data_IF_478147765032
#
_entry.id   IF_478147765032
#
_cell.length_a   1.000
_cell.length_b   1.000
_cell.length_c   1.000
_cell.angle_alpha   90.00
_cell.angle_beta   90.00
_cell.angle_gamma   90.00
#
_symmetry.space_group_name_H-M   'P 1'
#
loop_
_entity.id
_entity.type
_entity.pdbx_description
1 polymer ?
#
# COMPACT_ATOMS: atom_id res chain seq x y z
N UNK A 1 -16.68 48.40 26.93
CA UNK A 1 -16.55 48.34 27.87
C UNK A 1 -17.22 46.95 28.49
N UNK A 2 -16.21 46.65 29.38
CA UNK A 2 -16.31 44.89 29.84
C UNK A 2 -17.64 44.38 29.97
N UNK A 3 -17.83 42.99 29.52
CA UNK A 3 -18.45 41.75 30.85
C UNK A 3 -17.47 40.72 30.60
N UNK A 4 -17.28 40.74 31.91
CA UNK A 4 -16.26 39.61 32.47
C UNK A 4 -17.43 38.62 32.74
N UNK A 5 -17.97 37.59 33.07
CA UNK A 5 -18.69 36.23 33.42
C UNK A 5 -18.21 35.04 32.95
N UNK A 6 -17.95 34.26 34.22
CA UNK A 6 -18.92 32.89 33.74
C UNK A 6 -18.08 31.75 33.30
N UNK A 7 -16.76 31.36 34.10
CA UNK A 7 -16.44 29.96 33.67
C UNK A 7 -17.53 28.67 34.25
N UNK A 8 -17.68 28.36 33.49
CA UNK A 8 -19.28 26.82 33.66
C UNK A 8 -17.52 25.42 33.35
N UNK A 9 -17.99 25.07 34.82
CA UNK A 9 -17.22 23.86 35.16
C UNK A 9 -17.80 22.71 34.25
N UNK A 10 -17.41 21.32 34.11
CA UNK A 10 -17.86 20.49 33.33
C UNK A 10 -18.67 19.48 33.69
N UNK A 11 -19.89 19.72 32.73
CA UNK A 11 -21.08 18.98 33.61
C UNK A 11 -21.13 17.43 33.91
N UNK A 12 -21.76 17.39 35.08
CA UNK A 12 -21.80 16.07 35.48
C UNK A 12 -21.87 14.79 34.11
N UNK A 13 -21.26 14.11 34.17
CA UNK A 13 -21.80 12.88 33.69
C UNK A 13 -22.43 12.18 34.58
N UNK A 14 -23.21 11.10 34.09
CA UNK A 14 -24.50 10.59 34.87
C UNK A 14 -24.07 9.13 35.37
N UNK A 15 -23.94 9.28 36.56
CA UNK A 15 -23.38 8.25 37.38
C UNK A 15 -24.28 6.67 37.34
N UNK A 16 -24.27 5.79 36.58
CA UNK A 16 -24.80 4.56 36.38
C UNK A 16 -24.68 3.89 37.61
N UNK A 17 -25.86 3.54 38.63
CA UNK A 17 -25.96 2.77 40.09
C UNK A 17 -26.38 1.17 39.53
N UNK A 18 -24.99 0.19 39.70
CA UNK A 18 -25.18 -0.91 39.23
C UNK A 18 -25.67 -1.79 40.88
N UNK A 19 -26.84 -2.34 40.51
CA UNK A 19 -27.80 -3.03 41.59
C UNK A 19 -26.88 -4.02 42.41
N UNK A 20 -27.32 -4.55 43.36
CA UNK A 20 -26.86 -5.44 44.59
C UNK A 20 -26.49 -6.87 43.62
N UNK A 21 -25.23 -7.46 43.90
CA UNK A 21 -24.55 -8.70 43.78
C UNK A 21 -25.35 -9.24 45.00
N UNK A 22 -25.69 -10.48 44.96
CA UNK A 22 -26.05 -11.43 46.22
C UNK A 22 -25.62 -12.67 45.80
N UNK A 23 -24.95 -13.23 46.55
CA UNK A 23 -24.08 -14.76 47.06
C UNK A 23 -23.42 -15.56 46.08
N UNK A 24 -22.21 -15.40 46.27
CA UNK A 24 -20.99 -16.00 45.69
C UNK A 24 -20.13 -16.68 46.39
N UNK A 25 -20.46 -18.24 46.54
CA UNK A 25 -19.27 -19.14 47.05
C UNK A 25 -18.14 -19.93 45.71
N UNK A 26 -16.80 -19.90 45.93
CA UNK A 26 -15.67 -20.36 45.69
C UNK A 26 -16.37 -21.81 44.58
N UNK A 27 -16.78 -21.56 43.38
CA UNK A 27 -16.34 -22.93 42.38
C UNK A 27 -17.26 -22.09 41.04
N UNK A 28 -18.63 -21.90 41.06
CA UNK A 28 -19.19 -22.20 39.61
C UNK A 28 -20.00 -20.83 39.23
N UNK A 29 -19.74 -20.33 38.43
CA UNK A 29 -20.95 -19.28 37.32
C UNK A 29 -21.29 -18.11 38.26
N UNK A 30 -21.09 -16.65 37.90
CA UNK A 30 -21.78 -15.69 38.37
C UNK A 30 -23.42 -15.22 37.28
N UNK A 31 -23.81 -14.70 37.66
CA UNK A 31 -25.45 -14.04 37.19
C UNK A 31 -25.12 -12.72 36.80
N UNK A 32 -25.53 -11.96 35.55
CA UNK A 32 -25.98 -10.57 35.66
C UNK A 32 -27.00 -10.40 34.86
N UNK A 33 -28.17 -9.76 35.15
CA UNK A 33 -29.21 -9.60 34.52
C UNK A 33 -29.92 -10.78 33.90
N UNK A 34 -29.96 -12.16 34.72
CA UNK A 34 -30.75 -13.43 34.35
C UNK A 34 -30.11 -13.95 33.27
N UNK A 35 -28.78 -14.07 32.98
CA UNK A 35 -27.28 -14.77 32.49
C UNK A 35 -26.52 -15.02 33.10
N UNK A 36 -26.27 -16.90 33.49
CA UNK A 36 -24.83 -17.45 33.70
C UNK A 36 -23.47 -17.59 33.32
N UNK A 37 -22.86 -17.57 33.79
CA UNK A 37 -21.38 -16.80 33.24
C UNK A 37 -20.86 -18.13 33.91
N UNK A 38 -19.36 -18.38 33.01
CA UNK A 38 -18.41 -19.43 33.67
C UNK A 38 -16.82 -18.81 33.72
N UNK A 39 -16.24 -18.83 35.59
CA UNK A 39 -14.83 -18.23 35.20
C UNK A 39 -14.22 -19.51 35.04
N UNK A 40 -13.12 -18.67 34.64
CA UNK A 40 -11.61 -19.35 34.37
C UNK A 40 -10.14 -18.32 34.83
N UNK A 41 -9.08 -19.41 35.57
CA UNK A 41 -8.62 -18.40 36.34
C UNK A 41 -7.54 -17.15 36.04
N UNK A 42 -7.89 -16.76 34.88
CA UNK A 42 -6.80 -15.31 34.25
C UNK A 42 -7.88 -14.74 34.05
N UNK A 43 -9.27 -14.41 33.02
CA UNK A 43 -9.93 -13.61 32.77
C UNK A 43 -11.54 -13.36 33.02
N UNK A 44 -12.19 -12.96 32.93
CA UNK A 44 -13.61 -12.97 32.78
C UNK A 44 -14.25 -12.56 31.39
N UNK A 45 -15.30 -12.70 31.06
CA UNK A 45 -15.09 -12.54 29.40
C UNK A 45 -16.85 -12.05 29.65
N UNK A 46 -17.06 -10.81 28.83
CA UNK A 46 -18.24 -10.23 28.76
C UNK A 46 -18.46 -10.34 27.13
N UNK A 47 -19.74 -10.76 26.61
CA UNK A 47 -20.42 -10.58 25.12
C UNK A 47 -21.53 -10.29 25.72
N UNK A 48 -21.67 -9.08 24.45
CA UNK A 48 -23.71 -8.71 23.63
C UNK A 48 -23.08 -8.90 22.24
N UNK A 49 -24.19 -8.91 21.85
CA UNK A 49 -24.45 -8.63 19.88
C UNK A 49 -23.95 -7.40 19.32
N UNK A 50 -22.95 -6.54 20.06
CA UNK A 50 -22.38 -5.83 19.57
C UNK A 50 -20.65 -5.68 19.50
N UNK A 51 -19.98 -7.07 20.19
CA UNK A 51 -19.04 -7.38 20.84
C UNK A 51 -18.53 -8.22 21.99
N UNK A 52 -17.09 -8.55 22.39
CA UNK A 52 -16.69 -9.14 23.62
C UNK A 52 -15.84 -7.92 24.24
N UNK A 53 -16.10 -8.08 25.47
CA UNK A 53 -15.25 -7.12 26.60
C UNK A 53 -14.40 -8.32 27.52
N UNK A 54 -12.95 -8.17 27.34
CA UNK A 54 -12.28 -8.97 27.88
C UNK A 54 -11.76 -7.88 29.12
N UNK A 55 -12.01 -8.86 30.48
CA UNK A 55 -11.59 -8.18 31.83
C UNK A 55 -10.06 -8.64 32.15
N UNK A 56 -8.72 -7.97 32.32
CA UNK A 56 -7.80 -8.55 32.81
C UNK A 56 -7.90 -7.89 34.34
N UNK A 57 -7.54 -9.18 34.69
CA UNK A 57 -7.37 -8.22 36.26
C UNK A 57 -5.63 -8.72 36.67
N UNK A 58 -4.79 -7.22 37.11
CA UNK A 58 -3.72 -7.41 37.09
C UNK A 58 -3.10 -7.24 38.33
N UNK A 59 -2.00 -8.17 39.17
CA UNK A 59 -2.18 -8.41 40.27
C UNK A 59 -0.48 -8.38 40.85
N UNK A 60 0.16 -6.89 40.59
CA UNK A 60 1.08 -6.22 41.14
C UNK A 60 0.42 -4.95 41.73
N UNK A 61 0.54 -4.66 42.82
CA UNK A 61 0.96 -3.53 43.58
C UNK A 61 0.14 -3.09 45.02
N UNK A 62 0.80 -3.01 46.12
CA UNK A 62 0.69 -3.49 47.61
C UNK A 62 -0.35 -2.68 48.18
N UNK A 63 -1.43 -3.22 49.08
CA UNK A 63 -2.06 -3.21 50.30
C UNK A 63 -2.70 -1.76 49.93
N UNK A 64 -4.15 -1.84 50.20
CA UNK A 64 -5.15 -0.76 50.42
C UNK A 64 -5.86 -0.27 49.03
N UNK A 65 -6.96 -1.11 49.04
CA UNK A 65 -7.43 -0.39 47.21
C UNK A 65 -7.04 -1.26 46.54
N UNK A 66 -7.88 -2.07 45.82
CA UNK A 66 -7.97 -2.39 44.33
C UNK A 66 -8.15 -1.47 43.31
N UNK A 67 -7.18 -1.22 42.50
CA UNK A 67 -7.59 -0.51 41.07
C UNK A 67 -7.40 -1.76 40.15
N UNK A 68 -8.77 -1.63 39.28
CA UNK A 68 -9.20 -2.52 38.38
C UNK A 68 -9.26 -1.86 37.26
N UNK A 69 -7.92 -1.88 35.80
CA UNK A 69 -8.47 -1.07 35.19
C UNK A 69 -9.13 -2.37 33.84
N UNK A 70 -10.15 -1.72 33.22
CA UNK A 70 -10.71 -2.02 32.22
C UNK A 70 -10.17 -1.45 30.55
N UNK A 71 -10.12 -1.87 29.71
CA UNK A 71 -9.75 -1.70 28.19
C UNK A 71 -10.57 -2.17 27.80
N UNK A 72 -11.45 -1.24 26.78
CA UNK A 72 -12.01 -1.43 25.23
C UNK A 72 -11.75 -0.32 24.24
N UNK A 73 -11.01 -1.10 23.42
CA UNK A 73 -10.09 -0.56 22.52
C UNK A 73 -9.16 0.65 22.97
N UNK A 74 -9.97 2.34 22.57
CA UNK A 74 -9.08 3.21 22.85
C UNK A 74 -9.45 4.01 24.49
N UNK A 75 -10.47 2.88 25.04
CA UNK A 75 -10.92 3.74 26.52
C UNK A 75 -10.07 3.14 27.22
N UNK A 76 -9.39 3.53 28.44
CA UNK A 76 -9.33 2.63 30.06
C UNK A 76 -10.27 3.18 30.67
N UNK A 77 -10.41 2.82 31.63
CA UNK A 77 -11.53 2.53 32.73
C UNK A 77 -11.07 2.18 34.33
N UNK A 78 -11.01 3.24 34.79
CA UNK A 78 -9.99 3.01 36.51
C UNK A 78 -11.20 2.79 37.69
N UNK A 79 -11.52 1.64 38.14
CA UNK A 79 -12.19 1.28 39.18
C UNK A 79 -11.82 1.50 40.51
N UNK A 80 -12.11 1.68 41.48
CA UNK A 80 -11.55 1.54 42.85
C UNK A 80 -12.59 0.78 43.08
N UNK A 81 -12.12 -0.58 44.32
CA UNK A 81 -12.37 -1.54 45.16
C UNK A 81 -12.40 -0.61 46.80
N UNK A 82 -13.56 -0.28 47.56
CA UNK A 82 -13.37 -0.39 48.65
C UNK A 82 -13.84 -1.51 49.53
N UNK A 83 -12.90 -2.17 50.42
CA UNK A 83 -13.10 -2.88 51.00
C UNK A 83 -14.13 -2.61 52.53
N UNK A 84 -15.39 -2.57 52.57
CA UNK A 84 -16.61 -2.74 53.43
C UNK A 84 -15.78 -2.97 54.80
N UNK A 85 -15.79 -2.23 55.54
CA UNK A 85 -15.11 -2.81 57.03
C UNK A 85 -15.87 -4.19 57.98
N UNK A 86 -16.89 -4.62 57.89
CA UNK A 86 -18.13 -5.67 58.20
C UNK A 86 -18.20 -6.19 57.73
N UNK A 87 -18.00 -6.49 56.13
CA UNK A 87 -18.10 -7.97 55.37
C UNK A 87 -16.92 -8.23 54.14
N UNK A 88 -15.92 -9.22 54.18
CA UNK A 88 -14.88 -9.18 53.28
C UNK A 88 -15.39 -9.54 52.10
N UNK A 89 -16.70 -10.18 51.68
CA UNK A 89 -17.59 -10.19 50.74
C UNK A 89 -18.29 -9.91 49.60
N UNK A 90 -18.72 -8.64 49.91
CA UNK A 90 -19.25 -7.40 49.22
C UNK A 90 -18.36 -6.03 49.06
N UNK A 91 -17.61 -5.62 48.08
CA UNK A 91 -16.90 -5.05 47.63
C UNK A 91 -17.85 -4.17 46.19
N UNK A 92 -17.81 -2.24 46.52
CA UNK A 92 -18.58 -1.63 45.74
C UNK A 92 -17.65 -1.36 44.61
N UNK A 93 -17.65 -1.03 43.47
CA UNK A 93 -16.83 -0.53 42.27
C UNK A 93 -17.43 0.65 42.01
N UNK A 94 -16.62 1.79 42.31
CA UNK A 94 -16.89 2.74 41.60
C UNK A 94 -15.94 3.48 40.37
N UNK A 95 -16.12 3.85 39.71
CA UNK A 95 -15.39 4.33 38.70
C UNK A 95 -15.42 5.71 38.73
N UNK A 96 -13.88 5.71 39.09
CA UNK A 96 -12.97 6.97 39.61
C UNK A 96 -12.79 7.66 38.09
N UNK A 97 -12.06 7.85 37.05
CA UNK A 97 -11.80 8.00 35.48
C UNK A 97 -12.68 7.31 34.56
N UNK A 98 -12.43 7.89 33.22
CA UNK A 98 -12.61 7.75 32.08
C UNK A 98 -11.68 8.11 31.58
N UNK A 99 -10.31 7.66 30.76
CA UNK A 99 -9.28 8.69 29.83
C UNK A 99 -9.27 7.47 29.16
N UNK A 100 -8.34 8.64 27.95
CA UNK A 100 -7.95 7.22 26.13
C UNK A 100 -6.90 6.34 26.88
N UNK A 101 -6.81 5.30 26.70
CA UNK A 101 -5.57 4.46 26.90
C UNK A 101 -4.39 4.89 26.68
N UNK A 102 -3.07 4.60 27.29
CA UNK A 102 -2.11 5.02 26.46
C UNK A 102 -2.03 3.71 25.53
N UNK A 103 -1.37 4.02 24.69
CA UNK A 103 -1.36 3.19 23.51
C UNK A 103 0.12 2.35 23.72
N UNK A 104 0.07 0.55 24.08
CA UNK A 104 1.08 -0.37 24.45
C UNK A 104 0.70 -0.42 23.37
N UNK A 105 2.39 0.05 22.86
CA UNK A 105 2.86 -0.31 21.31
C UNK A 105 3.00 -2.15 21.71
N UNK A 106 2.13 -2.94 21.25
CA UNK A 106 2.42 -4.30 20.52
C UNK A 106 3.54 -3.81 19.70
N UNK A 107 4.58 -4.11 20.15
CA UNK A 107 6.09 -4.03 18.79
C UNK A 107 5.46 -5.41 18.10
N UNK A 108 4.77 -4.87 16.77
CA UNK A 108 4.12 -5.37 15.59
C UNK A 108 6.10 -5.83 15.55
N UNK A 109 6.25 -7.23 15.81
CA UNK A 109 7.79 -7.29 15.54
C UNK A 109 7.88 -7.05 13.88
N UNK A 110 9.47 -5.73 13.68
CA UNK A 110 9.42 -4.81 12.62
C UNK A 110 10.06 -6.50 11.45
N UNK A 111 10.01 -7.80 11.46
CA UNK A 111 10.28 -9.09 11.00
C UNK A 111 9.74 -9.50 10.13
N UNK A 112 9.13 -8.99 9.32
CA UNK A 112 8.25 -9.40 7.93
C UNK A 112 7.72 -8.39 7.21
N UNK A 113 8.65 -7.11 7.30
CA UNK A 113 8.69 -6.29 5.74
C UNK A 113 8.60 -7.12 4.91
N UNK A 114 7.88 -7.82 4.11
CA UNK A 114 8.60 -8.24 3.01
C UNK A 114 8.45 -6.95 1.88
N UNK A 115 10.15 -6.88 1.39
CA UNK A 115 10.27 -5.85 0.39
C UNK A 115 9.09 -5.98 -0.57
N UNK A 116 8.32 -5.66 -1.71
CA UNK A 116 7.45 -6.08 -2.39
C UNK A 116 8.28 -6.63 -3.92
N UNK A 117 8.89 -7.90 -3.94
CA UNK A 117 9.31 -8.05 -5.29
C UNK A 117 7.63 -8.17 -6.04
N UNK A 118 8.11 -7.69 -7.38
CA UNK A 118 7.06 -7.85 -8.43
C UNK A 118 6.89 -9.19 -8.31
N UNK A 119 7.54 -10.34 -8.14
CA UNK A 119 6.35 -11.96 -7.89
C UNK A 119 5.60 -12.13 -6.84
N UNK A 120 5.68 -11.59 -5.85
CA UNK A 120 4.46 -11.34 -4.77
C UNK A 120 5.83 -12.55 -3.79
N UNK A 121 6.60 -12.75 -4.03
CA UNK A 121 7.34 -14.04 -3.17
C UNK A 121 8.11 -13.55 -1.88
N UNK A 122 8.22 -14.02 -0.52
CA UNK A 122 8.93 -13.52 1.25
C UNK A 122 9.98 -14.07 0.95
N UNK A 123 11.27 -13.33 1.67
CA UNK A 123 12.17 -13.40 1.89
C UNK A 123 12.24 -14.96 2.42
N UNK A 124 11.20 -15.48 3.01
CA UNK A 124 11.19 -16.80 4.60
C UNK A 124 11.35 -17.68 2.89
N UNK A 125 10.27 -17.34 1.73
CA UNK A 125 9.90 -18.24 0.92
C UNK A 125 11.15 -18.59 0.24
N UNK A 126 12.25 -17.76 0.05
CA UNK A 126 13.03 -17.80 -1.27
C UNK A 126 13.87 -19.00 -0.23
N UNK A 127 13.94 -18.81 1.20
CA UNK A 127 14.93 -20.09 1.81
C UNK A 127 14.37 -21.22 1.84
N UNK A 128 13.11 -21.46 1.90
CA UNK A 128 12.57 -22.63 2.16
C UNK A 128 12.58 -23.18 0.53
N UNK A 129 12.74 -22.33 -0.18
CA UNK A 129 12.71 -22.82 -2.15
C UNK A 129 13.73 -22.83 -2.51
N UNK A 130 14.60 -23.82 -2.64
CA UNK A 130 16.09 -24.03 -2.42
C UNK A 130 16.36 -23.84 -4.33
N UNK A 131 15.05 -24.27 -4.57
CA UNK A 131 15.27 -24.71 -6.38
C UNK A 131 14.58 -23.48 -7.12
N UNK A 132 14.76 -22.77 -8.71
CA UNK A 132 13.74 -22.37 -9.42
C UNK A 132 12.38 -23.00 -9.48
N UNK A 133 12.32 -24.39 -9.59
CA UNK A 133 10.95 -25.37 -9.87
C UNK A 133 10.23 -24.93 -8.76
N UNK A 134 10.67 -24.97 -7.47
CA UNK A 134 9.93 -24.43 -5.83
C UNK A 134 9.46 -23.22 -6.46
N UNK A 135 10.11 -22.33 -6.99
CA UNK A 135 9.49 -20.89 -6.44
C UNK A 135 8.42 -20.98 -7.31
N UNK A 136 8.51 -21.58 -8.64
CA UNK A 136 7.28 -21.16 -9.35
C UNK A 136 5.75 -21.63 -8.63
N UNK A 137 5.80 -22.55 -7.58
CA UNK A 137 4.93 -23.30 -6.95
C UNK A 137 4.23 -21.81 -5.66
N UNK A 138 5.07 -20.99 -5.53
CA UNK A 138 4.84 -19.85 -4.97
C UNK A 138 4.43 -19.00 -6.03
N UNK A 139 4.89 -18.73 -6.57
CA UNK A 139 4.32 -17.71 -7.99
C UNK A 139 3.11 -17.42 -8.66
N UNK A 140 3.16 -18.82 -8.73
CA UNK A 140 1.73 -19.81 -9.43
C UNK A 140 0.56 -19.93 -8.12
N UNK A 141 0.88 -19.93 -7.32
CA UNK A 141 -0.41 -20.19 -6.19
C UNK A 141 -1.52 -19.09 -6.18
N UNK A 142 -2.53 -19.96 -5.62
CA UNK A 142 -4.12 -19.00 -5.71
C UNK A 142 -4.10 -18.26 -4.58
N UNK A 143 -3.99 -18.80 -3.23
CA UNK A 143 -3.87 -18.25 -1.92
C UNK A 143 -2.88 -18.59 -1.27
N UNK A 144 -2.77 -17.07 -0.33
CA UNK A 144 -1.60 -17.73 0.88
C UNK A 144 -2.83 -17.66 2.31
N UNK A 145 -1.74 -18.85 3.10
CA UNK A 145 -2.51 -18.78 4.29
C UNK A 145 -2.93 -17.64 4.93
N UNK A 146 -2.39 -16.44 4.62
CA UNK A 146 -2.93 -15.01 5.66
C UNK A 146 -4.28 -14.60 4.98
N UNK A 147 -4.83 -14.97 3.61
CA UNK A 147 -5.79 -14.48 2.89
C UNK A 147 -6.96 -15.10 2.90
N UNK A 148 -6.85 -16.05 3.48
CA UNK A 148 -7.93 -16.97 4.53
C UNK A 148 -9.31 -16.60 5.22
N UNK A 149 -10.32 -16.49 5.02
CA UNK A 149 -10.63 -15.87 6.33
C UNK A 149 -12.21 -16.64 6.78
N UNK A 150 -12.82 -16.36 7.48
CA UNK A 150 -14.48 -17.29 7.91
C UNK A 150 -15.46 -16.63 6.64
N UNK A 151 -15.55 -15.89 5.77
CA UNK A 151 -15.74 -16.01 4.53
C UNK A 151 -15.72 -16.90 3.80
N UNK A 152 -14.22 -17.51 3.58
CA UNK A 152 -13.86 -18.79 3.21
C UNK A 152 -14.43 -19.75 3.04
N UNK A 153 -14.74 -20.24 4.22
CA UNK A 153 -15.34 -21.29 4.55
C UNK A 153 -16.51 -22.17 3.91
N UNK A 154 -16.56 -23.26 3.47
CA UNK A 154 -16.67 -23.98 2.37
C UNK A 154 -16.43 -24.35 1.43
N UNK A 155 -15.23 -23.25 1.03
CA UNK A 155 -14.44 -23.78 -0.32
C UNK A 155 -13.07 -24.50 -0.77
N UNK A 156 -12.83 -24.96 -1.29
CA UNK A 156 -11.71 -25.83 -1.79
C UNK A 156 -10.83 -24.73 -2.33
N UNK A 157 -9.07 -25.16 -1.80
CA UNK A 157 -8.21 -24.41 -1.65
C UNK A 157 -7.26 -25.06 -1.73
N UNK A 158 -5.98 -24.52 -2.66
CA UNK A 158 -4.72 -25.39 -2.61
C UNK A 158 -3.63 -24.31 -2.24
N UNK A 159 -3.08 -24.70 -1.36
CA UNK A 159 -1.63 -24.14 -0.62
C UNK A 159 -0.42 -24.66 -0.48
N UNK A 160 0.61 -23.89 -0.86
CA UNK A 160 1.66 -24.37 -0.72
C UNK A 160 2.58 -23.47 1.00
N UNK A 161 3.54 -24.46 1.42
CA UNK A 161 3.98 -23.96 2.24
C UNK A 161 4.95 -25.29 2.97
N UNK A 162 5.87 -24.87 4.15
CA UNK A 162 5.87 -25.94 4.95
C UNK A 162 5.29 -26.42 6.31
N UNK A 163 5.41 -27.54 7.04
CA UNK A 163 5.12 -27.94 8.00
C UNK A 163 6.06 -27.48 9.55
N UNK A 164 5.84 -27.33 10.74
CA UNK A 164 6.16 -26.84 11.69
C UNK A 164 6.87 -28.15 12.06
N UNK A 165 7.93 -28.09 13.29
CA UNK A 165 8.83 -28.96 13.44
C UNK A 165 7.95 -29.83 14.68
N UNK A 166 7.98 -31.11 14.64
CA UNK A 166 7.38 -32.50 14.93
C UNK A 166 7.65 -32.35 16.47
N UNK A 167 6.56 -31.95 17.32
CA UNK A 167 6.36 -32.01 18.72
C UNK A 167 5.83 -33.65 18.83
N UNK A 168 6.59 -34.93 19.45
CA UNK A 168 6.07 -36.47 19.40
C UNK A 168 4.63 -36.46 20.22
N UNK A 169 4.34 -35.36 20.96
CA UNK A 169 3.18 -35.68 21.95
C UNK A 169 1.93 -35.18 21.77
N UNK A 170 1.32 -34.47 20.20
CA UNK A 170 0.84 -33.18 19.71
C UNK A 170 0.16 -34.70 18.29
N UNK A 171 -0.86 -35.27 18.60
CA UNK A 171 -1.01 -36.65 17.74
C UNK A 171 -2.17 -35.87 16.52
N UNK A 172 -2.93 -34.71 16.44
CA UNK A 172 -4.01 -34.21 16.04
C UNK A 172 -4.07 -32.97 14.67
N UNK A 173 -2.79 -31.94 15.45
CA UNK A 173 -2.73 -30.53 14.76
C UNK A 173 -1.75 -30.27 13.61
N UNK A 174 -1.45 -30.41 12.59
CA UNK A 174 -0.35 -29.96 11.89
C UNK A 174 -1.07 -28.26 11.74
N UNK A 175 0.53 -27.76 11.34
CA UNK A 175 0.37 -25.91 11.19
C UNK A 175 1.19 -26.03 10.21
N UNK A 176 0.72 -25.57 8.80
CA UNK A 176 1.32 -25.25 7.57
C UNK A 176 1.23 -23.47 7.71
N UNK A 177 2.71 -23.03 7.44
CA UNK A 177 3.49 -21.75 7.19
C UNK A 177 3.53 -21.44 5.77
N UNK A 178 3.56 -20.28 5.96
CA UNK A 178 4.07 -19.73 4.24
C UNK A 178 4.46 -18.10 4.91
N UNK A 179 5.53 -17.40 4.03
CA UNK A 179 5.89 -16.66 3.97
C UNK A 179 5.10 -15.56 4.47
N UNK A 180 3.41 -15.71 4.73
CA UNK A 180 2.99 -14.84 4.85
C UNK A 180 2.05 -14.81 6.37
N UNK A 181 1.76 -16.30 6.53
CA UNK A 181 1.02 -16.75 7.86
C UNK A 181 1.06 -18.11 8.05
N UNK A 182 0.38 -18.38 8.82
CA UNK A 182 0.06 -19.77 9.33
C UNK A 182 -1.41 -20.25 9.55
N UNK A 183 -1.86 -21.41 8.84
CA UNK A 183 -3.14 -21.86 8.75
C UNK A 183 -3.05 -23.48 9.86
N UNK A 184 -4.22 -23.75 10.53
CA UNK A 184 -4.10 -25.61 10.41
C UNK A 184 -4.38 -26.14 9.71
N UNK A 185 -4.34 -27.56 9.42
CA UNK A 185 -4.50 -28.36 8.75
C UNK A 185 -5.03 -29.58 9.30
N UNK A 186 -5.75 -29.95 9.16
CA UNK A 186 -6.73 -31.64 9.69
C UNK A 186 -6.87 -32.52 8.97
N UNK A 187 -6.17 -33.63 9.10
CA UNK A 187 -6.64 -34.73 7.90
C UNK A 187 -7.32 -36.04 8.29
N UNK A 188 -8.02 -36.62 7.82
CA UNK A 188 -8.53 -38.11 7.52
C UNK A 188 -7.24 -38.81 8.07
N UNK A 189 -7.66 -40.74 8.60
CA UNK A 189 -6.32 -41.37 9.13
C UNK A 189 -5.83 -41.49 7.85
N UNK A 190 -5.51 -41.63 6.44
CA UNK A 190 -4.82 -42.51 5.80
C UNK A 190 -4.07 -40.54 5.29
N UNK A 191 -4.27 -39.76 4.77
CA UNK A 191 -3.65 -38.43 4.36
C UNK A 191 -3.31 -37.88 6.13
N UNK A 192 -3.56 -37.86 7.02
CA UNK A 192 -2.87 -37.56 8.30
C UNK A 192 -1.64 -38.59 8.32
N UNK A 193 -1.41 -39.60 8.13
CA UNK A 193 -0.29 -40.55 8.14
C UNK A 193 1.18 -39.78 7.11
N UNK A 194 0.37 -39.26 6.31
CA UNK A 194 1.03 -38.54 4.79
C UNK A 194 1.86 -37.27 5.76
N UNK A 195 0.77 -36.54 5.93
CA UNK A 195 1.53 -35.27 6.77
C UNK A 195 2.21 -35.33 7.54
N UNK A 196 2.09 -36.10 8.27
CA UNK A 196 3.26 -37.08 9.55
C UNK A 196 4.47 -37.23 9.03
N UNK A 197 4.54 -37.65 7.80
CA UNK A 197 5.50 -38.52 7.25
C UNK A 197 6.34 -37.11 6.71
N UNK A 198 5.95 -36.52 6.03
CA UNK A 198 5.95 -34.94 5.39
C UNK A 198 6.66 -33.98 6.55
N UNK A 199 5.77 -34.05 7.40
CA UNK A 199 6.52 -33.24 8.63
C UNK A 199 7.74 -33.85 9.56
N UNK A 200 7.73 -34.83 9.03
CA UNK A 200 9.22 -35.09 10.07
C UNK A 200 10.35 -34.81 9.10
N UNK A 201 10.13 -34.60 7.97
CA UNK A 201 11.84 -34.06 7.17
C UNK A 201 11.12 -32.79 7.06
N UNK A 202 11.26 -31.75 7.97
CA UNK A 202 10.98 -30.39 8.01
C UNK A 202 11.81 -29.35 7.16
N UNK A 203 12.46 -29.91 6.05
CA UNK A 203 13.37 -29.26 5.20
C UNK A 203 12.23 -29.19 3.68
N UNK A 204 11.08 -29.90 3.34
CA UNK A 204 10.17 -30.27 2.17
C UNK A 204 8.95 -29.42 2.60
N UNK A 205 8.65 -28.49 1.63
CA UNK A 205 8.03 -27.73 0.65
C UNK A 205 6.76 -28.89 0.48
N UNK A 206 5.45 -28.55 0.90
CA UNK A 206 3.97 -29.25 0.46
C UNK A 206 3.37 -28.57 -0.34
N UNK A 207 2.58 -29.22 -1.27
CA UNK A 207 1.34 -28.71 -1.39
C UNK A 207 -0.19 -29.06 -0.89
N UNK A 208 -0.62 -28.64 -0.48
CA UNK A 208 -1.76 -29.07 0.97
C UNK A 208 -3.10 -28.48 0.34
N UNK A 209 -4.03 -29.92 -0.60
CA UNK A 209 -5.53 -28.78 -1.06
C UNK A 209 -6.37 -29.49 -0.37
N UNK A 210 -7.42 -28.91 0.78
CA UNK A 210 -8.58 -28.92 1.70
C UNK A 210 -9.59 -27.75 1.09
N UNK A 211 -10.50 -28.39 2.23
CA UNK A 211 -11.89 -27.73 2.45
C UNK A 211 -11.50 -26.16 3.54
N UNK A 212 -11.58 -25.27 3.51
CA UNK A 212 -11.90 -24.40 4.72
C UNK A 212 -13.09 -24.95 5.73
N UNK A 213 -12.83 -24.83 6.63
CA UNK A 213 -13.63 -25.49 7.62
C UNK A 213 -13.24 -24.42 9.07
N UNK A 214 -14.69 -24.45 9.81
CA UNK A 214 -14.61 -23.17 10.72
C UNK A 214 -14.36 -24.37 11.67
N UNK A 215 -13.52 -23.89 12.70
CA UNK A 215 -13.01 -24.39 14.27
C UNK A 215 -13.69 -24.83 15.11
N UNK A 216 -13.91 -25.71 15.74
CA UNK A 216 -14.71 -26.13 17.10
C UNK A 216 -14.57 -24.80 17.95
N UNK A 217 -15.72 -24.03 18.66
CA UNK A 217 -15.56 -23.25 19.51
C UNK A 217 -14.34 -23.08 20.46
N UNK A 218 -14.61 -24.41 20.82
CA UNK A 218 -13.31 -24.96 22.01
C UNK A 218 -11.92 -24.88 21.84
N UNK A 219 -11.65 -24.92 20.21
CA UNK A 219 -9.92 -25.12 19.97
C UNK A 219 -9.85 -23.89 18.89
N UNK A 220 -10.17 -22.82 18.94
CA UNK A 220 -10.55 -21.25 18.36
C UNK A 220 -8.83 -21.02 18.75
N UNK A 221 -8.05 -20.17 17.82
CA UNK A 221 -6.63 -19.86 18.54
C UNK A 221 -6.43 -17.99 17.90
N UNK A 222 -7.23 -17.11 19.31
CA UNK A 222 -6.92 -16.40 19.12
C UNK A 222 -5.72 -15.72 18.78
N UNK A 223 -4.78 -16.35 19.08
CA UNK A 223 -3.10 -15.66 18.52
C UNK A 223 -2.88 -15.29 17.50
N UNK A 224 -3.63 -16.24 16.45
CA UNK A 224 -3.06 -15.92 14.78
C UNK A 224 -4.46 -15.59 14.48
N UNK A 225 -4.89 -14.51 13.34
CA UNK A 225 -5.49 -14.41 12.18
C UNK A 225 -6.75 -15.36 11.58
N UNK A 226 -5.76 -16.35 11.39
CA UNK A 226 -6.13 -17.85 10.50
C UNK A 226 -7.20 -18.44 11.84
N UNK A 227 -7.12 -17.94 13.25
CA UNK A 227 -7.34 -18.58 14.64
C UNK A 227 -8.63 -19.06 14.27
N UNK A 228 -9.78 -19.23 13.99
CA UNK A 228 -11.60 -19.31 13.80
C UNK A 228 -11.80 -20.76 12.66
N UNK A 229 -10.35 -20.64 11.80
CA UNK A 229 -10.29 -21.60 10.57
C UNK A 229 -9.45 -22.65 10.39
N UNK A 230 -9.62 -23.60 9.92
CA UNK A 230 -8.81 -24.87 9.34
C UNK A 230 -9.19 -25.37 8.26
N UNK A 231 -7.83 -25.99 7.11
CA UNK A 231 -7.98 -26.80 6.07
C UNK A 231 -7.85 -28.14 6.66
N UNK A 232 -9.49 -28.84 6.30
CA UNK A 232 -9.84 -30.05 5.95
C UNK A 232 -9.26 -30.68 5.01
N UNK A 233 -8.06 -30.96 5.08
CA UNK A 233 -7.29 -31.60 3.76
C UNK A 233 -8.03 -33.34 3.28
N UNK A 234 -7.44 -32.82 2.23
CA UNK A 234 -8.03 -34.15 1.58
C UNK A 234 -6.99 -34.71 0.35
N UNK A 235 -5.95 -33.90 -0.02
CA UNK A 235 -4.81 -34.67 -0.32
C UNK A 235 -3.65 -33.25 -0.37
N UNK A 236 -2.62 -34.15 -0.12
CA UNK A 236 -0.88 -33.50 0.71
C UNK A 236 0.30 -34.57 -0.16
N UNK A 237 1.00 -33.63 -0.65
CA UNK A 237 2.18 -34.00 -1.79
C UNK A 237 3.24 -32.91 -0.73
N UNK A 238 4.38 -33.63 -0.79
CA UNK A 238 5.47 -33.29 -0.81
C UNK A 238 6.27 -32.72 -1.64
N UNK A 239 7.20 -31.41 -2.00
CA UNK A 239 7.42 -31.13 -3.10
C UNK A 239 9.15 -31.55 -3.16
N UNK A 240 9.60 -31.86 -3.89
CA UNK A 240 11.45 -32.18 -3.67
C UNK A 240 12.32 -31.03 -4.81
N UNK A 241 13.49 -30.85 -4.38
CA UNK A 241 14.10 -30.05 -4.95
C UNK A 241 13.87 -29.93 -6.20
N UNK A 242 13.91 -31.75 -7.02
CA UNK A 242 14.36 -31.89 -8.12
C UNK A 242 12.81 -32.19 -9.21
N UNK A 243 11.74 -31.55 -8.33
CA UNK A 243 10.40 -31.74 -8.77
C UNK A 243 10.53 -30.99 -9.45
N UNK A 244 9.43 -30.87 -10.91
CA UNK A 244 8.99 -30.17 -11.60
C UNK A 244 7.81 -28.99 -11.34
N UNK A 245 7.91 -27.84 -12.06
CA UNK A 245 6.39 -27.34 -11.49
C UNK A 245 5.62 -28.19 -12.45
N UNK A 246 4.24 -28.84 -11.98
CA UNK A 246 3.28 -29.54 -13.10
C UNK A 246 2.17 -28.88 -12.52
N UNK A 247 1.89 -27.33 -11.91
CA UNK A 247 0.51 -26.91 -12.27
C UNK A 247 0.56 -26.11 -13.06
N UNK A 248 -0.63 -25.01 -13.61
CA UNK A 248 -0.64 -24.25 -15.06
C UNK A 248 0.34 -23.11 -14.15
N UNK A 249 0.97 -22.74 -15.36
CA UNK A 249 1.60 -21.52 -15.00
C UNK A 249 0.60 -20.06 -15.45
N UNK A 250 0.49 -19.47 -13.86
CA UNK A 250 -0.27 -18.49 -14.00
C UNK A 250 0.59 -17.29 -14.69
N UNK A 251 0.47 -17.08 -15.54
CA UNK A 251 0.88 -15.61 -16.17
C UNK A 251 -0.26 -14.67 -15.29
N UNK A 252 0.41 -13.99 -14.26
CA UNK A 252 0.49 -12.99 -14.08
C UNK A 252 0.89 -11.94 -14.84
N UNK A 253 0.15 -12.03 -16.04
CA UNK A 253 0.00 -10.71 -16.98
C UNK A 253 -0.25 -9.55 -15.65
N UNK A 254 0.85 -8.93 -15.87
CA UNK A 254 0.53 -7.53 -15.08
C UNK A 254 -0.62 -7.01 -15.97
N UNK A 255 -2.09 -7.90 -16.03
CA UNK A 255 -3.58 -7.04 -16.04
C UNK A 255 -3.72 -5.85 -14.66
N UNK A 256 -2.55 -4.91 -14.63
CA UNK A 256 -2.94 -3.33 -15.06
C UNK A 256 -3.19 -3.48 -16.28
N UNK A 257 -4.38 -3.49 -16.88
CA UNK A 257 -4.36 -3.47 -18.10
C UNK A 257 -3.88 -2.53 -18.94
N UNK A 258 -2.92 -3.02 -19.49
CA UNK A 258 -1.99 -2.04 -20.44
C UNK A 258 -2.53 -1.55 -21.50
N UNK A 259 -3.60 -2.18 -21.96
CA UNK A 259 -4.51 -2.12 -22.55
C UNK A 259 -5.40 -1.13 -22.76
N UNK A 260 -6.00 -0.65 -21.59
CA UNK A 260 -6.78 0.45 -20.95
C UNK A 260 -6.07 1.50 -19.99
N UNK A 261 -5.02 1.04 -19.98
CA UNK A 261 -4.10 2.70 -19.27
C UNK A 261 -3.17 2.93 -20.54
N UNK A 262 -2.84 2.42 -21.91
CA UNK A 262 -1.86 2.86 -22.44
C UNK A 262 -2.74 3.12 -23.87
N UNK A 263 -4.10 3.10 -23.61
CA UNK A 263 -5.41 3.23 -25.32
C UNK A 263 -5.49 4.34 -24.56
N UNK A 264 -5.86 4.70 -23.13
CA UNK A 264 -6.19 6.36 -22.96
C UNK A 264 -5.86 7.51 -22.50
N UNK A 265 -4.04 7.32 -23.05
CA UNK A 265 -3.08 8.54 -22.79
C UNK A 265 -2.33 8.60 -23.95
N UNK A 266 -3.29 8.85 -25.31
CA UNK A 266 -3.20 9.87 -25.87
C UNK A 266 -3.83 11.18 -25.63
N UNK A 267 -2.73 12.01 -24.17
CA UNK A 267 -3.79 12.89 -23.79
C UNK A 267 -4.09 13.86 -24.75
N UNK A 268 -5.77 13.99 -24.84
CA UNK A 268 -6.57 14.93 -26.11
C UNK A 268 -5.69 15.96 -25.36
N UNK A 269 -5.14 17.08 -26.48
CA UNK A 269 -4.45 17.89 -26.98
C UNK A 269 -4.92 18.83 -25.98
N UNK A 270 -4.42 19.27 -25.13
CA UNK A 270 -4.91 20.32 -24.12
C UNK A 270 -5.51 21.73 -24.92
N UNK A 271 -6.97 22.27 -24.80
CA UNK A 271 -7.89 22.82 -26.02
C UNK A 271 -7.57 23.91 -25.37
N UNK A 272 -7.00 24.40 -23.78
CA UNK A 272 -6.14 25.88 -23.84
C UNK A 272 -5.26 26.20 -24.13
N UNK A 273 -4.82 25.37 -25.41
CA UNK A 273 -3.13 25.91 -25.90
C UNK A 273 -3.29 26.22 -27.80
N UNK A 274 -2.19 26.91 -27.81
CA UNK A 274 -2.17 27.00 -29.54
C UNK A 274 -1.83 26.16 -30.23
N UNK A 275 -1.58 24.58 -29.91
CA UNK A 275 -1.06 23.32 -31.14
C UNK A 275 -2.46 23.09 -31.26
N UNK A 276 -2.61 22.24 -32.19
CA UNK A 276 -3.57 21.23 -32.31
C UNK A 276 -3.32 19.76 -32.25
N UNK A 277 -2.01 18.98 -31.94
CA UNK A 277 -2.10 18.21 -31.66
C UNK A 277 -0.43 18.08 -31.00
N UNK A 278 -0.41 16.85 -30.27
CA UNK A 278 1.03 16.65 -29.18
C UNK A 278 2.03 15.68 -30.60
N UNK A 279 3.32 16.20 -29.57
CA UNK A 279 4.45 15.45 -30.94
C UNK A 279 4.42 14.24 -31.11
N UNK A 280 3.81 13.09 -30.22
CA UNK A 280 3.47 11.73 -30.55
C UNK A 280 1.74 11.02 -30.86
N UNK A 281 1.25 11.97 -30.93
CA UNK A 281 -0.54 11.79 -31.68
C UNK A 281 -0.81 11.30 -32.89
N UNK A 282 0.30 11.63 -33.85
CA UNK A 282 0.08 12.16 -35.38
C UNK A 282 0.24 10.50 -35.93
N UNK A 283 -1.19 9.53 -36.62
CA UNK A 283 -0.80 8.69 -37.33
C UNK A 283 -0.98 8.45 -38.45
N UNK A 284 -0.57 7.54 -39.33
CA UNK A 284 -1.00 7.45 -40.68
C UNK A 284 -2.49 7.75 -41.45
N UNK A 285 -3.81 8.36 -40.45
CA UNK A 285 -4.96 8.45 -40.99
C UNK A 285 -4.95 10.06 -40.65
N UNK A 286 -4.03 10.91 -39.97
CA UNK A 286 -3.91 12.25 -40.29
C UNK A 286 -3.24 12.66 -41.33
N UNK A 287 -2.78 11.82 -42.62
CA UNK A 287 -2.19 12.39 -43.73
C UNK A 287 -3.16 13.52 -44.66
N UNK A 288 -2.32 14.49 -44.72
CA UNK A 288 -3.32 15.75 -45.74
C UNK A 288 -3.66 16.71 -44.32
N UNK A 289 -3.74 15.97 -42.99
CA UNK A 289 -4.12 17.07 -42.38
C UNK A 289 -3.32 18.24 -42.15
N UNK A 290 -4.01 19.80 -42.19
CA UNK A 290 -3.31 21.12 -41.47
C UNK A 290 -2.79 20.75 -39.91
N UNK A 291 -1.51 21.07 -39.55
CA UNK A 291 -1.59 20.68 -38.00
C UNK A 291 -0.50 21.79 -37.63
N UNK A 292 -0.80 22.49 -36.05
CA UNK A 292 0.41 23.06 -35.56
C UNK A 292 1.39 22.33 -34.27
N UNK A 293 2.20 21.73 -33.86
CA UNK A 293 2.77 21.50 -33.09
C UNK A 293 3.72 22.45 -32.70
N UNK A 294 4.09 22.61 -31.44
CA UNK A 294 5.20 23.21 -30.70
C UNK A 294 6.03 22.49 -29.66
N UNK A 295 7.12 22.58 -29.46
CA UNK A 295 7.89 21.53 -28.94
C UNK A 295 9.32 22.02 -29.24
N UNK A 296 10.35 20.84 -28.40
CA UNK A 296 12.01 21.30 -28.66
C UNK A 296 12.45 20.87 -29.71
N UNK A 297 13.58 21.75 -30.22
CA UNK A 297 14.02 21.45 -31.09
C UNK A 297 15.51 20.24 -30.49
N UNK A 298 14.93 18.43 -30.64
CA UNK A 298 15.71 17.45 -30.38
C UNK A 298 17.14 17.47 -31.27
N UNK A 299 17.02 17.17 -32.55
CA UNK A 299 17.71 17.19 -33.59
C UNK A 299 17.57 18.11 -34.80
N UNK A 300 18.49 18.70 -35.53
CA UNK A 300 18.65 18.88 -36.72
C UNK A 300 19.52 18.46 -37.67
N UNK A 301 18.84 17.40 -39.09
CA UNK A 301 19.45 16.54 -39.31
C UNK A 301 19.94 17.22 -40.74
N UNK A 302 20.91 16.94 -41.47
CA UNK A 302 21.15 17.34 -43.40
C UNK A 302 20.56 19.41 -43.27
N UNK A 303 19.73 20.39 -41.94
CA UNK A 303 19.19 21.17 -42.20
C UNK A 303 17.83 21.26 -43.08
N UNK A 304 17.36 19.64 -43.08
CA UNK A 304 16.30 19.17 -43.74
C UNK A 304 15.14 18.69 -42.73
N UNK A 305 15.91 17.82 -41.90
CA UNK A 305 15.14 17.09 -40.73
C UNK A 305 14.91 17.61 -39.70
N UNK A 306 13.96 18.09 -38.78
CA UNK A 306 13.88 18.47 -37.69
C UNK A 306 12.90 17.59 -36.51
N UNK A 307 13.63 16.97 -35.76
CA UNK A 307 13.40 15.91 -34.85
C UNK A 307 12.90 16.55 -33.62
N UNK A 308 11.42 17.16 -33.34
CA UNK A 308 10.34 18.05 -32.49
C UNK A 308 9.92 17.25 -31.66
N UNK A 309 10.28 17.58 -30.69
CA UNK A 309 10.31 16.76 -28.99
C UNK A 309 9.34 17.44 -28.19
N UNK A 310 8.11 17.25 -27.10
CA UNK A 310 7.56 17.38 -26.54
C UNK A 310 7.50 16.83 -25.34
N UNK A 311 6.55 17.30 -24.39
CA UNK A 311 6.00 16.12 -22.97
C UNK A 311 5.40 14.67 -23.28
N UNK A 312 5.26 14.52 -24.63
CA UNK A 312 4.45 13.37 -24.78
C UNK A 312 5.57 12.46 -26.22
N UNK A 313 6.05 12.74 -27.28
CA UNK A 313 7.00 11.97 -27.77
C UNK A 313 7.46 13.15 -28.63
N UNK A 314 7.78 12.67 -29.97
CA UNK A 314 8.77 13.13 -31.17
C UNK A 314 7.76 12.91 -32.09
N UNK A 315 7.80 13.79 -32.97
CA UNK A 315 7.79 13.65 -34.65
C UNK A 315 8.72 14.49 -34.58
N UNK A 316 8.62 13.91 -36.84
CA UNK A 316 9.99 14.33 -37.23
C UNK A 316 9.28 15.58 -38.40
N UNK A 317 10.07 16.49 -38.38
CA UNK A 317 9.42 17.70 -39.22
C UNK A 317 10.59 17.53 -40.62
N UNK A 318 9.36 17.78 -41.79
CA UNK A 318 10.52 17.79 -42.66
C UNK A 318 10.58 19.63 -43.41
N UNK A 319 11.85 19.97 -43.31
CA UNK A 319 11.84 21.29 -44.07
C UNK A 319 11.92 21.72 -45.52
N UNK A 320 11.05 21.74 -46.31
CA UNK A 320 10.93 22.13 -47.77
C UNK A 320 12.01 23.23 -48.14
N UNK A 321 13.03 22.71 -48.76
CA UNK A 321 14.26 23.26 -49.79
C UNK A 321 13.75 24.04 -50.20
N UNK A 322 13.02 24.60 -50.78
CA UNK A 322 12.40 25.56 -51.60
C UNK A 322 11.84 27.22 -50.73
N UNK A 323 11.71 26.77 -49.76
CA UNK A 323 11.26 27.60 -48.53
C UNK A 323 12.68 28.62 -47.98
N UNK A 324 13.44 29.26 -48.49
CA UNK A 324 14.18 29.96 -47.62
C UNK A 324 14.38 30.75 -46.45
N UNK A 325 12.90 31.17 -46.31
CA UNK A 325 12.56 31.94 -45.09
C UNK A 325 12.68 31.27 -43.66
N UNK A 326 12.17 30.46 -44.06
CA UNK A 326 12.34 29.26 -43.08
C UNK A 326 13.49 28.76 -42.70
N UNK A 327 14.50 28.35 -43.85
CA UNK A 327 15.57 28.26 -43.95
C UNK A 327 16.46 29.20 -42.80
N UNK A 328 16.52 30.21 -43.06
CA UNK A 328 16.81 31.29 -42.47
C UNK A 328 16.61 31.35 -40.92
N UNK A 329 15.64 31.00 -40.34
CA UNK A 329 15.55 30.67 -38.90
C UNK A 329 15.85 29.54 -38.29
N UNK A 330 16.21 28.66 -39.06
CA UNK A 330 16.83 27.22 -39.00
C UNK A 330 18.09 27.23 -38.46
N UNK A 331 18.79 28.00 -39.59
CA UNK A 331 20.09 27.83 -40.22
C UNK A 331 21.01 27.78 -38.62
N UNK A 332 20.69 29.02 -37.24
CA UNK A 332 21.46 29.60 -36.54
C UNK A 332 20.61 28.77 -35.06
N UNK A 333 19.48 27.77 -35.09
CA UNK A 333 18.44 27.37 -33.94
C UNK A 333 19.64 26.79 -33.16
N UNK A 334 19.67 26.93 -31.85
CA UNK A 334 20.33 25.35 -30.75
C UNK A 334 19.68 24.44 -30.52
N UNK A 335 19.79 23.11 -30.61
CA UNK A 335 19.17 22.26 -29.43
C UNK A 335 18.44 22.67 -28.17
N UNK A 336 17.21 22.31 -28.01
CA UNK A 336 16.30 22.26 -27.06
C UNK A 336 15.85 24.17 -27.34
N UNK A 337 16.05 24.92 -28.25
CA UNK A 337 15.56 25.71 -28.34
C UNK A 337 14.01 25.43 -28.80
N UNK A 338 13.00 25.93 -28.28
CA UNK A 338 11.38 26.38 -28.74
C UNK A 338 11.08 26.72 -29.64
N UNK A 339 9.80 25.78 -30.63
CA UNK A 339 9.51 26.26 -31.62
C UNK A 339 8.27 25.86 -31.77
N UNK A 340 7.19 26.73 -32.53
CA UNK A 340 5.83 26.10 -33.36
C UNK A 340 5.80 25.72 -34.18
N UNK A 341 5.62 24.94 -35.58
CA UNK A 341 5.69 24.51 -36.69
C UNK A 341 4.14 24.48 -37.16
N UNK A 342 3.93 24.76 -37.91
CA UNK A 342 2.77 24.73 -38.91
C UNK A 342 2.71 24.13 -39.92
N UNK A 343 2.38 23.14 -40.64
CA UNK A 343 2.64 21.95 -41.57
C UNK A 343 1.54 20.97 -42.18
N UNK A 344 1.01 20.31 -43.02
CA UNK A 344 0.72 19.61 -43.37
C UNK A 344 1.03 18.04 -43.18
N UNK A 345 0.74 17.09 -42.66
CA UNK A 345 1.02 15.70 -42.22
C UNK A 345 1.34 15.25 -43.63
N UNK A 346 2.33 14.04 -43.72
CA UNK A 346 3.04 13.56 -44.87
C UNK A 346 3.03 12.50 -44.71
N UNK A 347 2.93 11.11 -45.67
CA UNK A 347 3.39 9.82 -45.19
C UNK A 347 5.12 10.00 -45.79
N UNK A 348 5.62 9.35 -45.03
CA UNK A 348 7.33 8.86 -44.85
C UNK A 348 7.44 8.01 -45.96
N UNK A 349 8.09 8.45 -47.01
CA UNK A 349 8.61 7.37 -48.23
C UNK A 349 8.50 5.61 -47.14
N UNK A 350 8.38 4.57 -48.15
CA UNK A 350 8.83 3.16 -47.60
C UNK A 350 10.09 2.72 -46.99
N UNK A 351 10.89 3.29 -47.64
CA UNK A 351 12.29 3.49 -47.07
C UNK A 351 13.13 4.07 -45.92
N UNK A 352 12.01 5.23 -45.66
CA UNK A 352 12.47 5.87 -44.15
C UNK A 352 11.14 5.69 -42.90
N UNK A 353 10.86 5.19 -43.59
CA UNK A 353 9.78 4.36 -42.10
C UNK A 353 10.56 4.19 -40.71
N UNK A 354 10.35 4.72 -39.98
CA UNK A 354 10.83 4.39 -38.38
C UNK A 354 9.86 3.22 -37.86
N UNK A 355 10.19 1.68 -37.76
CA UNK A 355 9.06 1.08 -36.46
C UNK A 355 9.70 1.31 -35.52
N UNK A 356 10.65 2.24 -34.90
CA UNK A 356 10.95 1.86 -33.29
C UNK A 356 10.39 3.74 -33.17
N UNK A 357 9.70 4.41 -33.60
CA UNK A 357 8.85 5.58 -32.97
C UNK A 357 7.39 5.37 -33.55
N UNK A 358 6.43 5.99 -32.92
CA UNK A 358 5.34 5.85 -32.97
C UNK A 358 4.28 6.87 -34.04
N UNK A 359 5.15 7.45 -34.15
CA UNK A 359 5.10 8.56 -35.54
C UNK A 359 5.48 8.21 -36.85
N UNK A 360 6.32 7.49 -36.76
CA UNK A 360 7.60 7.12 -37.71
C UNK A 360 7.28 6.58 -38.79
N UNK A 361 5.57 6.14 -39.36
CA UNK A 361 5.24 5.96 -40.93
C UNK A 361 5.49 7.67 -41.57
N UNK A 362 5.07 8.43 -40.34
CA UNK A 362 4.62 10.32 -41.17
C UNK A 362 5.68 10.84 -40.46
N UNK A 363 5.87 12.06 -41.55
CA UNK A 363 5.95 13.40 -41.72
C UNK A 363 5.24 14.77 -41.21
N UNK A 364 5.81 15.96 -40.94
CA UNK A 364 5.27 16.80 -40.98
C UNK A 364 5.62 17.91 -41.83
N UNK A 365 5.18 18.36 -43.05
CA UNK A 365 6.22 19.28 -43.85
C UNK A 365 5.92 20.61 -43.63
N UNK A 366 6.98 20.88 -43.33
CA UNK A 366 6.58 21.93 -42.57
C UNK A 366 6.28 23.29 -43.73
N UNK A 367 5.40 24.35 -43.35
CA UNK A 367 4.56 25.38 -43.83
C UNK A 367 5.05 26.67 -43.60
N UNK A 368 5.03 27.10 -41.86
CA UNK A 368 5.96 28.30 -41.36
C UNK A 368 6.75 27.33 -39.84
N UNK A 369 7.89 28.04 -39.56
CA UNK A 369 8.70 27.61 -38.16
C UNK A 369 8.67 29.20 -38.05
N UNK A 370 8.28 29.43 -36.60
CA UNK A 370 9.01 30.49 -35.78
C UNK A 370 9.35 29.88 -34.13
N UNK A 371 10.55 30.67 -34.53
CA UNK A 371 11.38 30.11 -32.88
C UNK A 371 10.51 31.30 -31.92
N UNK A 372 9.86 30.40 -30.90
CA UNK A 372 9.32 30.81 -29.62
C UNK A 372 9.97 31.53 -28.83
N UNK A 373 11.34 30.99 -28.52
CA UNK A 373 12.31 30.96 -27.36
C UNK A 373 13.91 29.92 -27.98
N UNK A 374 14.81 30.56 -28.02
CA UNK A 374 15.84 30.35 -28.05
C UNK A 374 16.70 29.89 -27.09
N UNK A 375 17.09 28.62 -27.44
CA UNK A 375 18.13 28.12 -26.12
C UNK A 375 19.42 28.13 -26.15
N UNK A 376 20.23 28.19 -25.25
CA UNK A 376 21.81 28.55 -24.80
C UNK A 376 22.57 27.77 -26.08
N UNK A 377 23.60 27.76 -26.50
CA UNK A 377 24.10 27.11 -27.67
C UNK A 377 24.89 25.49 -26.85
N UNK A 378 25.61 26.52 -25.59
CA UNK A 378 26.21 25.56 -24.68
C UNK A 378 24.94 25.08 -23.77
N UNK A 379 24.22 23.72 -23.45
CA UNK A 379 23.45 23.61 -22.11
C UNK A 379 24.60 22.98 -21.06
N UNK A 380 24.43 23.13 -20.02
CA UNK A 380 24.84 22.80 -18.79
C UNK A 380 24.81 20.74 -19.18
N UNK A 381 24.04 20.95 -19.41
CA UNK A 381 23.95 19.06 -19.42
C UNK A 381 23.06 18.33 -20.86
N UNK A 382 23.58 17.28 -21.50
CA UNK A 382 22.89 16.58 -22.62
C UNK A 382 21.02 15.90 -21.68
N UNK A 383 20.38 15.58 -22.86
CA UNK A 383 19.19 15.23 -23.21
C UNK A 383 19.27 13.57 -23.30
N UNK A 384 20.69 13.45 -24.22
CA UNK A 384 20.93 12.05 -24.98
C UNK A 384 20.68 10.75 -23.94
N UNK A 385 20.33 9.95 -23.80
CA UNK A 385 19.84 8.45 -23.08
C UNK A 385 20.93 7.95 -23.22
N UNK A 386 22.16 7.95 -24.01
CA UNK A 386 23.67 7.55 -23.46
C UNK A 386 24.44 8.74 -23.22
N UNK A 387 25.21 8.10 -22.04
CA UNK A 387 26.08 9.23 -21.26
C UNK A 387 25.17 10.54 -20.53
N UNK A 388 23.88 9.95 -19.60
CA UNK A 388 23.46 10.73 -18.75
C UNK A 388 24.52 11.56 -18.04
N UNK A 389 24.41 12.69 -17.44
CA UNK A 389 24.81 13.65 -16.63
C UNK A 389 24.95 13.00 -15.45
N UNK A 390 26.03 13.49 -14.51
CA UNK A 390 26.05 12.64 -13.04
C UNK A 390 24.82 13.49 -12.18
N UNK A 391 24.51 12.63 -11.34
CA UNK A 391 23.29 12.76 -10.13
C UNK A 391 23.03 14.80 -9.77
N UNK A 392 24.57 15.13 -9.28
CA UNK A 392 24.97 16.47 -8.68
C UNK A 392 24.57 17.46 -9.95
N UNK A 393 25.09 17.14 -11.52
CA UNK A 393 24.44 17.95 -12.07
C UNK A 393 23.05 17.75 -12.25
N UNK A 394 22.74 17.38 -12.59
CA UNK A 394 21.45 16.54 -13.20
C UNK A 394 20.46 17.45 -11.82
N UNK A 395 20.30 17.38 -10.61
CA UNK A 395 19.74 17.50 -9.44
C UNK A 395 19.62 19.61 -9.83
N UNK A 396 21.16 20.06 -10.02
CA UNK A 396 21.73 21.72 -9.90
C UNK A 396 20.79 22.05 -11.22
N UNK A 397 20.47 21.31 -12.18
CA UNK A 397 19.92 21.27 -13.24
C UNK A 397 18.23 20.81 -14.19
N UNK A 398 17.78 20.70 -12.58
CA UNK A 398 16.43 19.40 -12.80
C UNK A 398 15.27 20.27 -13.92
N UNK A 399 15.77 21.36 -14.50
CA UNK A 399 14.50 21.86 -15.25
C UNK A 399 14.89 21.36 -16.62
N UNK A 400 16.15 21.01 -16.47
CA UNK A 400 16.27 20.09 -18.28
C UNK A 400 16.01 18.75 -18.16
N UNK A 401 16.67 18.16 -17.23
CA UNK A 401 16.72 16.74 -16.71
C UNK A 401 15.14 16.67 -16.75
N UNK A 402 14.17 17.27 -16.00
CA UNK A 402 12.85 17.02 -16.40
C UNK A 402 11.83 17.05 -17.46
N UNK A 403 12.91 17.25 -18.51
CA UNK A 403 12.57 16.61 -19.97
C UNK A 403 12.63 16.06 -20.62
N UNK A 404 13.26 14.80 -19.89
CA UNK A 404 13.41 13.40 -20.50
C UNK A 404 12.65 12.88 -20.51
N UNK A 405 12.49 11.74 -21.43
CA UNK A 405 11.14 10.78 -21.17
C UNK A 405 10.96 10.38 -19.70
N UNK A 406 12.20 9.69 -19.14
CA UNK A 406 11.72 8.86 -18.23
C UNK A 406 11.61 9.69 -17.02
N UNK A 407 11.45 10.73 -16.67
CA UNK A 407 11.62 11.69 -16.08
C UNK A 407 9.54 12.01 -16.63
N UNK A 408 9.58 12.31 -17.44
CA UNK A 408 8.44 12.67 -18.14
C UNK A 408 7.15 11.47 -17.64
N UNK A 409 8.07 10.13 -17.98
CA UNK A 409 7.00 9.26 -17.33
C UNK A 409 6.97 9.41 -16.07
N UNK A 410 7.94 9.25 -15.51
CA UNK A 410 7.42 9.14 -13.64
C UNK A 410 7.06 9.70 -13.44
N UNK A 411 7.04 11.39 -13.79
CA UNK A 411 6.26 12.45 -12.79
C UNK A 411 4.29 12.13 -13.15
N UNK A 412 4.19 11.25 -14.94
CA UNK A 412 2.20 11.29 -15.10
C UNK A 412 2.42 10.03 -14.64
N UNK A 413 2.96 9.52 -14.52
CA UNK A 413 2.80 7.89 -13.88
C UNK A 413 2.02 8.04 -12.28
N UNK A 414 3.65 8.69 -11.63
CA UNK A 414 2.64 9.53 -10.29
C UNK A 414 1.66 10.06 -10.31
N UNK A 415 1.63 10.99 -11.26
CA UNK A 415 0.61 11.74 -10.88
C UNK A 415 -1.26 10.92 -10.75
N UNK A 416 -1.11 10.29 -12.43
CA UNK A 416 -1.99 9.07 -12.27
C UNK A 416 -2.29 8.44 -10.98
N UNK A 417 -1.34 7.98 -10.81
CA UNK A 417 -1.67 6.93 -9.21
C UNK A 417 -2.39 7.40 -8.51
N UNK A 418 -1.61 8.87 -7.81
CA UNK A 418 -2.29 9.75 -6.59
C UNK A 418 -3.70 9.85 -6.80
N UNK A 419 -4.34 10.60 -8.45
CA UNK A 419 -5.56 10.25 -8.63
C UNK A 419 -6.36 9.04 -9.04
N UNK A 420 -6.15 7.93 -9.43
CA UNK A 420 -6.57 6.70 -9.39
C UNK A 420 -6.95 6.53 -7.60
N UNK A 421 -6.12 6.66 -6.79
CA UNK A 421 -6.02 6.32 -5.32
C UNK A 421 -7.16 7.18 -4.73
N UNK A 422 -6.92 8.38 -4.97
CA UNK A 422 -7.81 9.30 -4.49
C UNK A 422 -9.59 9.19 -5.29
N UNK A 423 -9.88 8.92 -6.48
CA UNK A 423 -11.22 8.36 -6.87
C UNK A 423 -11.45 7.58 -6.56
N UNK A 424 -10.75 6.20 -5.82
CA UNK A 424 -11.16 5.02 -4.92
C UNK A 424 -11.60 5.09 -4.03
N UNK A 425 -10.77 5.79 -3.02
CA UNK A 425 -11.26 6.39 -1.48
C UNK A 425 -12.71 7.40 -1.70
N UNK A 426 -11.59 8.45 -2.17
CA UNK A 426 -13.39 9.36 -2.38
C UNK A 426 -14.90 8.58 -2.47
N UNK A 427 -15.05 8.23 -4.13
CA UNK A 427 -15.65 8.31 -4.59
C UNK A 427 -16.19 6.34 -4.55
N UNK A 428 -15.87 5.71 -4.07
CA UNK A 428 -16.05 4.12 -3.87
C UNK A 428 -15.74 3.47 -2.24
N UNK A 429 -15.58 4.48 -1.78
CA UNK A 429 -15.04 4.31 -0.34
C UNK A 429 -16.23 4.96 1.15
N UNK A 430 -16.31 6.40 0.29
CA UNK A 430 -16.58 7.56 1.08
C UNK A 430 -15.76 8.31 1.91
N UNK A 431 -14.13 8.08 1.89
CA UNK A 431 -13.55 9.18 2.29
C UNK A 431 -13.41 10.63 2.14
N UNK A 432 -13.05 11.32 2.82
CA UNK A 432 -13.23 12.58 2.82
C UNK A 432 -11.89 13.01 2.88
N UNK A 433 -11.04 13.70 1.53
CA UNK A 433 -9.59 14.65 1.30
C UNK A 433 -9.56 15.47 2.71
N UNK A 434 -9.30 15.30 3.66
CA UNK A 434 -8.41 16.31 4.72
C UNK A 434 -7.30 17.07 5.09
N UNK A 435 -7.18 18.36 4.56
CA UNK A 435 -5.73 18.79 4.42
C UNK A 435 -5.02 19.09 6.17
N UNK A 436 -4.08 18.94 6.74
CA UNK A 436 -3.45 19.06 7.84
C UNK A 436 -2.40 19.91 8.17
N UNK A 437 -2.41 20.86 9.42
CA UNK A 437 -1.07 22.11 9.39
C UNK A 437 0.17 21.26 9.57
N UNK A 438 1.27 21.72 8.57
CA UNK A 438 2.24 21.62 8.05
C UNK A 438 3.02 21.67 9.45
N UNK A 439 3.04 23.08 9.96
CA UNK A 439 3.57 23.27 11.33
C UNK A 439 2.86 23.45 12.42
N UNK A 440 3.82 22.44 13.46
CA UNK A 440 2.91 21.83 14.35
C UNK A 440 4.01 21.41 15.76
N UNK A 441 3.24 21.27 17.05
CA UNK A 441 4.04 21.01 17.77
C UNK A 441 4.82 19.91 18.20
N UNK A 442 5.69 20.28 18.01
CA UNK A 442 6.86 18.95 18.63
C UNK A 442 6.34 17.88 19.00
N UNK A 443 6.70 16.13 18.41
CA UNK A 443 5.50 15.11 18.99
C UNK A 443 6.58 14.39 19.75
N UNK A 444 7.36 13.66 20.46
CA UNK A 444 8.08 13.06 20.85
C UNK A 444 8.42 11.49 20.65
N UNK A 445 8.92 11.22 19.98
CA UNK A 445 9.18 9.62 19.45
C UNK A 445 9.61 9.55 18.04
N UNK A 446 10.78 9.09 18.02
CA UNK A 446 11.78 8.57 16.86
C UNK A 446 12.50 9.31 16.40
N UNK A 447 12.99 10.04 15.36
CA UNK A 447 13.66 10.89 14.54
C UNK A 447 13.82 12.18 15.07
N UNK A 448 14.75 13.20 14.60
CA UNK A 448 14.85 14.54 15.21
C UNK A 448 13.82 15.49 13.77
N UNK A 449 13.55 16.48 14.55
CA UNK A 449 12.44 17.31 13.73
C UNK A 449 13.03 18.96 13.08
N UNK A 450 12.69 19.16 12.16
CA UNK A 450 12.92 20.47 11.28
C UNK A 450 12.28 21.58 12.13
N UNK A 451 13.20 22.35 12.83
CA UNK A 451 12.85 23.80 13.75
C UNK A 451 11.89 24.30 12.77
N UNK A 452 11.01 25.31 12.38
CA UNK A 452 10.90 26.33 12.24
C UNK A 452 10.76 27.77 12.96
N UNK A 453 11.76 28.75 12.91
CA UNK A 453 11.49 29.80 14.42
C UNK A 453 9.77 30.25 13.84
N UNK A 454 9.80 30.56 15.17
CA UNK A 454 8.15 31.63 15.31
C UNK A 454 8.79 33.17 15.30
N UNK A 455 7.78 33.84 15.11
CA UNK A 455 7.85 34.92 15.45
C UNK A 455 7.81 35.50 16.62
N UNK A 456 7.65 34.57 17.25
CA UNK A 456 7.43 34.33 19.41
C UNK A 456 9.17 34.19 19.88
N UNK A 457 9.58 35.12 20.19
CA UNK A 457 10.71 34.52 20.93
C UNK A 457 10.67 33.11 21.75
N UNK A 458 12.05 32.89 21.65
CA UNK A 458 11.65 31.56 22.45
C UNK A 458 10.87 30.45 21.91
N UNK A 459 9.88 30.75 20.98
CA UNK A 459 9.39 29.19 20.31
C UNK A 459 9.46 29.35 18.98
N UNK A 460 9.22 27.61 18.84
CA UNK A 460 9.41 27.33 17.61
C UNK A 460 8.44 26.16 16.71
N UNK A 461 7.72 26.19 15.65
CA UNK A 461 7.44 25.37 15.06
C UNK A 461 8.02 24.23 14.86
N UNK A 462 7.52 22.90 14.59
CA UNK A 462 7.89 21.58 13.93
C UNK A 462 7.40 21.27 12.65
N UNK A 463 7.74 20.77 11.69
CA UNK A 463 7.79 19.95 10.47
C UNK A 463 6.78 18.69 10.98
N UNK A 464 5.65 18.25 10.12
CA UNK A 464 5.17 17.50 10.73
C UNK A 464 5.99 15.66 10.40
N UNK A 465 5.77 14.82 10.90
CA UNK A 465 6.42 13.61 10.41
C UNK A 465 5.49 12.43 10.05
N UNK A 466 4.63 12.42 10.52
CA UNK A 466 3.34 11.23 10.29
C UNK A 466 2.56 12.38 11.00
N UNK A 467 1.36 11.95 10.18
CA UNK A 467 -0.32 12.17 10.92
C UNK A 467 -0.60 11.65 11.75
N UNK A 468 -0.13 10.33 13.05
CA UNK A 468 -1.04 9.74 14.09
C UNK A 468 -1.38 10.86 15.07
N UNK A 469 -0.93 11.99 15.54
CA UNK A 469 -1.61 13.07 16.75
C UNK A 469 -2.68 13.81 16.42
N UNK A 470 -3.47 13.58 15.30
CA UNK A 470 -4.29 14.75 15.40
C UNK A 470 -5.36 14.70 16.34
N UNK A 471 -5.20 13.45 17.00
CA UNK A 471 -6.40 13.21 17.90
C UNK A 471 -6.36 13.60 19.64
N UNK A 472 -5.30 14.55 19.08
CA UNK A 472 -4.62 15.09 20.64
C UNK A 472 -5.14 16.35 20.65
N UNK A 473 -5.63 16.84 19.91
CA UNK A 473 -6.22 18.29 20.15
C UNK A 473 -7.31 18.47 20.81
#
# INVERSE_FOLDING_TARGET
MDLLGGYVGPEKIPSVLCAHLKNCNIGDLVELNGQLFRRTNKFAELRDKTGVVQLIVDEERTKGAQNVSIVNGDIEIQIVSFPNKDNILNSTLQIKSVSQAPQITLKRAYSTMSEANPLGITLSEYKHATTENLIQYFVNRDWTTAELTEHDVGKTVKLIGWLNDFNKNSTQFQQLKDGYGVIQVVALRDEHQKILEIAANSSLLVEVTGRVTKRPTHSVNVKIPTGTIEIQVSTARALGPDDPYDGPVKFKKTKIDSEEIVTNQTAAVNKFTYRTHNCSELRIENVGQKVTLCGWVQFLRMKKFIVLRDGYGVTQVLVPIDNELIHKHINNINFESVIRVQGTVVPRPENMKNPDQETGDIEVRAESIEVLNEAMANLPMDLREHNKAEENLRLTHRYIDLRSPDMQYNLRTRSAVIMKMRECLINKYGFVEVETPTLFRSTPGGAQEFLVPSRRAGKFYSLVRVLNNLSKC
#
